data_IF_383516509027
#
_entry.id   IF_383516509027
#
_cell.length_a   1.000
_cell.length_b   1.000
_cell.length_c   1.000
_cell.angle_alpha   90.00
_cell.angle_beta   90.00
_cell.angle_gamma   90.00
#
_symmetry.space_group_name_H-M   'P 1'
#
loop_
_entity.id
_entity.type
_entity.pdbx_description
1 polymer ?
#
# COMPACT_ATOMS: atom_id res chain seq x y z
N UNK A 1 26.87 -22.84 -54.44
CA UNK A 1 25.43 -22.95 -53.83
C UNK A 1 25.03 -23.50 -52.31
N UNK A 2 25.36 -22.17 -51.49
CA UNK A 2 24.03 -22.74 -50.01
C UNK A 2 23.00 -22.92 -50.39
N UNK A 3 22.07 -23.39 -49.57
CA UNK A 3 22.37 -23.34 -47.95
C UNK A 3 21.58 -24.07 -47.31
N UNK A 4 21.87 -24.07 -46.10
CA UNK A 4 20.99 -24.97 -45.01
C UNK A 4 20.97 -25.62 -43.88
N UNK A 5 21.44 -25.40 -42.70
CA UNK A 5 20.55 -25.03 -41.53
C UNK A 5 20.15 -26.37 -41.03
N UNK A 6 20.62 -26.44 -39.32
CA UNK A 6 19.22 -26.25 -38.54
C UNK A 6 20.05 -26.39 -37.00
N UNK A 7 20.76 -25.26 -36.70
CA UNK A 7 20.73 -25.12 -34.59
C UNK A 7 19.10 -24.86 -34.29
N UNK A 8 18.95 -25.37 -33.54
CA UNK A 8 17.08 -25.00 -32.81
C UNK A 8 17.79 -24.45 -31.80
N UNK A 9 18.22 -23.58 -31.68
CA UNK A 9 18.07 -22.60 -30.41
C UNK A 9 16.80 -22.42 -29.52
N UNK A 10 16.26 -23.01 -28.57
CA UNK A 10 15.11 -22.82 -27.94
C UNK A 10 14.91 -21.47 -27.20
N UNK A 11 14.52 -20.27 -28.23
CA UNK A 11 14.53 -19.19 -27.33
C UNK A 11 13.71 -19.14 -26.22
N UNK A 12 14.38 -19.42 -25.30
CA UNK A 12 13.55 -18.70 -23.59
C UNK A 12 13.04 -17.02 -23.84
N UNK A 13 11.76 -17.15 -24.37
CA UNK A 13 11.25 -15.93 -24.42
C UNK A 13 10.67 -15.44 -22.95
N UNK A 14 11.55 -14.67 -22.41
CA UNK A 14 10.97 -13.94 -20.92
C UNK A 14 9.29 -13.46 -21.62
N UNK A 15 8.15 -13.52 -20.73
CA UNK A 15 7.14 -12.87 -21.19
C UNK A 15 7.52 -11.48 -20.53
N UNK A 16 7.31 -10.38 -20.68
CA UNK A 16 7.55 -9.19 -20.85
C UNK A 16 6.61 -8.77 -19.68
N UNK A 17 7.13 -9.46 -18.06
CA UNK A 17 5.92 -8.68 -16.72
C UNK A 17 5.68 -7.54 -17.40
N UNK A 18 4.00 -7.64 -18.10
CA UNK A 18 3.05 -5.91 -18.27
C UNK A 18 3.56 -5.47 -16.58
N UNK A 19 3.86 -4.01 -17.20
CA UNK A 19 3.83 -2.82 -16.13
C UNK A 19 2.75 -2.59 -15.34
N UNK A 20 2.37 -3.25 -13.95
CA UNK A 20 1.42 -3.43 -13.29
C UNK A 20 0.86 -1.78 -12.96
N UNK A 21 -0.50 -1.50 -13.46
CA UNK A 21 -0.78 -0.01 -12.92
C UNK A 21 -1.41 0.06 -11.77
N UNK A 22 -1.23 0.10 -10.46
CA UNK A 22 -1.68 0.49 -9.21
C UNK A 22 -2.64 1.69 -9.83
N UNK A 23 -2.75 2.33 -10.31
CA UNK A 23 -3.33 4.61 -10.59
C UNK A 23 -4.34 4.00 -9.98
N UNK A 24 -5.64 2.83 -10.93
CA UNK A 24 -6.52 3.03 -10.99
C UNK A 24 -7.31 3.18 -9.77
N UNK A 25 -8.54 4.18 -9.22
CA UNK A 25 -9.10 3.95 -8.24
C UNK A 25 -10.31 3.08 -7.99
N UNK A 26 -10.47 2.47 -9.14
CA UNK A 26 -11.53 0.98 -8.68
C UNK A 26 -10.45 -0.54 -8.67
N UNK A 27 -9.02 -0.13 -9.01
CA UNK A 27 -8.34 -1.79 -8.55
C UNK A 27 -7.64 -1.41 -7.18
N UNK A 28 -7.47 0.04 -6.82
CA UNK A 28 -7.51 0.38 -5.60
C UNK A 28 -8.53 -0.07 -4.60
N UNK A 29 -10.03 -0.29 -4.92
CA UNK A 29 -10.86 -0.37 -4.40
C UNK A 29 -10.83 -2.03 -4.29
N UNK A 30 -11.11 -2.58 -5.07
CA UNK A 30 -10.98 -4.36 -5.39
C UNK A 30 -10.05 -4.64 -4.64
N UNK A 31 -8.75 -4.44 -4.60
CA UNK A 31 -7.64 -4.82 -3.79
C UNK A 31 -7.89 -4.27 -2.17
N UNK A 32 -8.38 -3.31 -1.86
CA UNK A 32 -8.85 -2.69 -0.12
C UNK A 32 -10.10 -3.88 -0.06
N UNK A 33 -11.28 -4.04 -0.85
CA UNK A 33 -12.30 -5.16 -0.35
C UNK A 33 -12.02 -6.51 -0.46
N UNK A 34 -11.15 -6.55 -1.13
CA UNK A 34 -10.49 -8.58 -1.25
C UNK A 34 -9.81 -8.40 -0.20
N UNK A 35 -8.89 -7.75 0.31
CA UNK A 35 -8.04 -7.50 1.90
C UNK A 35 -8.98 -7.71 2.68
N UNK A 36 -9.87 -7.45 3.25
CA UNK A 36 -11.01 -6.89 3.79
C UNK A 36 -11.91 -7.95 4.18
N UNK A 37 -11.95 -8.73 3.55
CA UNK A 37 -12.80 -10.23 2.98
C UNK A 37 -11.96 -11.04 3.15
N UNK A 38 -11.45 -11.31 2.69
CA UNK A 38 -9.93 -12.55 3.24
C UNK A 38 -9.71 -12.42 4.71
N UNK A 39 -9.10 -11.31 5.15
CA UNK A 39 -9.08 -10.53 6.53
C UNK A 39 -9.82 -11.39 7.40
N UNK A 40 -11.49 -11.11 7.37
CA UNK A 40 -12.81 -11.31 7.99
C UNK A 40 -12.90 -12.57 7.85
N UNK A 41 -12.57 -13.75 6.60
CA UNK A 41 -12.73 -14.63 6.57
C UNK A 41 -11.80 -15.63 6.98
N UNK A 42 -10.73 -15.06 6.86
CA UNK A 42 -9.57 -16.11 7.55
C UNK A 42 -8.50 -15.63 8.32
N UNK A 43 -8.67 -14.61 9.34
CA UNK A 43 -7.78 -13.93 10.15
C UNK A 43 -6.84 -13.15 9.03
N UNK A 44 -5.44 -12.47 10.20
CA UNK A 44 -4.50 -12.07 9.44
C UNK A 44 -3.20 -13.21 10.03
N UNK A 45 -2.23 -12.82 9.33
CA UNK A 45 -0.90 -13.30 9.98
C UNK A 45 0.29 -12.40 10.25
N UNK A 46 0.05 -11.81 11.49
CA UNK A 46 0.66 -11.04 12.03
C UNK A 46 -0.33 -9.60 11.76
N UNK A 47 0.66 -8.64 11.17
CA UNK A 47 -0.49 -7.29 10.76
C UNK A 47 -0.30 -7.50 9.15
N UNK A 48 -0.13 -8.49 8.32
CA UNK A 48 -0.26 -9.02 6.99
C UNK A 48 -1.41 -9.59 6.28
N UNK A 49 -1.70 -10.52 5.73
CA UNK A 49 -2.41 -11.43 5.31
C UNK A 49 -1.56 -13.11 5.06
N UNK A 50 -2.51 -14.11 5.34
CA UNK A 50 -2.38 -15.85 5.20
C UNK A 50 -1.77 -15.26 3.44
N UNK A 51 -0.88 -16.43 3.19
CA UNK A 51 -0.31 -16.69 2.10
C UNK A 51 -1.59 -17.64 1.04
N UNK A 52 -2.31 -18.07 1.14
CA UNK A 52 -3.49 -17.87 0.27
C UNK A 52 -4.54 -17.09 0.44
N UNK A 53 -4.40 -16.03 1.11
CA UNK A 53 -5.57 -14.85 0.81
C UNK A 53 -4.38 -13.70 -0.06
N UNK A 54 -3.22 -14.48 0.01
CA UNK A 54 -2.57 -13.45 -0.93
C UNK A 54 -2.79 -14.14 -2.84
N UNK A 55 -2.31 -15.43 -2.97
CA UNK A 55 -3.15 -15.69 -3.98
C UNK A 55 -4.51 -15.40 -4.38
N UNK A 56 -5.56 -15.66 -3.48
CA UNK A 56 -7.20 -14.97 -4.17
C UNK A 56 -6.67 -13.47 -4.46
N UNK A 57 -6.59 -12.67 -3.81
CA UNK A 57 -6.33 -11.13 -3.96
C UNK A 57 -5.67 -11.13 -5.39
N UNK A 58 -4.57 -11.58 -5.63
CA UNK A 58 -4.50 -12.05 -7.03
C UNK A 58 -4.88 -12.57 -8.17
N UNK A 59 -5.81 -13.45 -7.75
CA UNK A 59 -7.00 -13.91 -8.72
C UNK A 59 -7.88 -13.15 -9.16
N UNK A 60 -8.59 -12.64 -7.97
CA UNK A 60 -9.58 -11.64 -8.33
C UNK A 60 -8.67 -9.95 -8.71
N UNK A 61 -8.04 -9.47 -8.93
CA UNK A 61 -7.38 -8.59 -9.52
C UNK A 61 -7.42 -8.97 -10.89
N UNK A 62 -6.27 -10.32 -11.46
CA UNK A 62 -6.51 -10.75 -12.44
C UNK A 62 -7.51 -11.06 -13.38
N UNK A 63 -8.88 -11.63 -12.98
CA UNK A 63 -10.31 -11.74 -13.24
C UNK A 63 -10.74 -10.08 -13.40
N UNK A 64 -10.69 -9.18 -12.51
CA UNK A 64 -11.57 -8.31 -12.55
C UNK A 64 -10.92 -7.00 -13.43
N UNK A 65 -9.76 -6.87 -13.52
CA UNK A 65 -8.73 -6.28 -14.05
C UNK A 65 -7.89 -6.42 -15.27
N UNK A 66 -7.82 -7.73 -15.95
CA UNK A 66 -6.79 -8.03 -16.65
C UNK A 66 -5.42 -8.50 -16.48
N UNK A 67 -5.01 -7.98 -15.19
CA UNK A 67 -3.24 -7.89 -14.89
C UNK A 67 -3.06 -8.80 -13.90
N UNK A 68 -1.77 -9.36 -14.30
CA UNK A 68 -1.16 -10.51 -13.23
C UNK A 68 -0.39 -9.36 -12.09
N UNK A 69 -0.41 -9.46 -10.89
CA UNK A 69 0.64 -9.47 -9.93
C UNK A 69 0.90 -10.49 -8.85
N UNK A 70 2.39 -10.55 -8.62
CA UNK A 70 2.70 -11.79 -7.85
C UNK A 70 2.49 -10.72 -6.70
N UNK A 71 3.00 -11.96 -5.28
CA UNK A 71 2.92 -11.30 -4.02
C UNK A 71 3.77 -10.64 -3.62
N UNK A 72 4.95 -9.55 -4.10
CA UNK A 72 6.04 -9.06 -3.83
C UNK A 72 4.88 -7.41 -3.89
N UNK A 73 4.61 -8.05 -5.27
CA UNK A 73 3.82 -6.44 -5.93
C UNK A 73 2.72 -6.04 -4.85
N UNK A 74 1.75 -7.52 -4.79
CA UNK A 74 0.27 -7.16 -3.75
C UNK A 74 1.13 -6.58 -2.17
N UNK A 75 2.08 -7.39 -1.54
CA UNK A 75 2.84 -7.05 -0.18
C UNK A 75 2.90 -5.48 -0.14
N UNK A 76 4.07 -5.02 -1.42
CA UNK A 76 4.29 -3.62 -1.27
C UNK A 76 3.37 -2.95 -1.28
N UNK A 77 2.05 -2.89 -2.06
CA UNK A 77 1.10 -1.97 -2.37
C UNK A 77 0.15 -2.18 -0.95
N UNK A 78 0.03 -3.19 -0.36
CA UNK A 78 -0.61 -3.19 0.90
C UNK A 78 0.21 -2.54 1.89
N UNK A 79 1.45 -2.40 2.39
CA UNK A 79 2.54 -1.82 3.06
C UNK A 79 2.59 -0.07 2.45
N UNK A 80 2.39 0.06 1.35
CA UNK A 80 1.83 1.48 0.70
C UNK A 80 0.88 2.23 1.67
N UNK A 81 -0.29 1.71 1.26
CA UNK A 81 -1.45 1.82 1.56
C UNK A 81 -1.69 2.01 3.17
N UNK A 82 -1.09 1.23 3.96
CA UNK A 82 -1.01 1.22 5.09
C UNK A 82 -0.31 2.30 5.77
N UNK A 83 0.60 2.71 5.19
CA UNK A 83 1.88 3.80 5.68
C UNK A 83 1.57 4.72 5.14
N UNK A 84 0.61 5.21 4.11
CA UNK A 84 -0.44 6.24 3.95
C UNK A 84 -1.56 6.51 4.75
N UNK A 85 -2.26 5.48 5.28
CA UNK A 85 -3.22 5.45 6.61
C UNK A 85 -2.91 6.16 7.53
N UNK A 86 -1.62 5.50 8.09
CA UNK A 86 -0.76 5.82 9.28
C UNK A 86 -0.81 7.62 8.99
N UNK A 87 -0.36 7.70 7.94
CA UNK A 87 0.36 9.15 7.80
C UNK A 87 -1.06 10.40 7.84
N UNK A 88 -2.52 9.51 7.49
CA UNK A 88 -2.99 10.49 7.35
C UNK A 88 -4.19 10.70 8.94
N UNK A 89 -4.11 9.45 9.29
CA UNK A 89 -4.18 9.23 10.73
C UNK A 89 -3.48 10.44 11.83
N UNK A 90 -2.22 10.32 11.05
CA UNK A 90 -1.57 11.57 11.77
C UNK A 90 -2.01 12.94 11.58
N UNK A 91 -2.47 13.27 11.04
CA UNK A 91 -2.57 14.35 10.03
C UNK A 91 -4.20 14.92 10.82
N UNK A 92 -4.81 13.85 10.78
CA UNK A 92 -6.33 13.67 11.48
C UNK A 92 -5.96 14.38 13.04
N UNK A 93 -5.39 13.32 13.63
CA UNK A 93 -5.28 13.86 15.06
C UNK A 93 -4.66 15.20 15.49
N UNK A 94 -3.62 16.02 14.36
CA UNK A 94 -3.18 17.23 14.23
C UNK A 94 -4.87 18.46 15.18
N UNK A 95 -4.51 19.01 15.97
CA UNK A 95 -5.30 19.67 16.74
C UNK A 95 -5.64 21.18 15.26
N UNK A 96 -6.86 20.83 14.84
CA UNK A 96 -7.25 22.24 14.44
C UNK A 96 -8.76 21.66 13.44
N UNK A 97 -8.88 19.98 13.31
CA UNK A 97 -9.99 19.63 12.15
C UNK A 97 -9.81 20.26 10.94
N UNK A 98 -8.39 20.21 10.44
CA UNK A 98 -7.86 20.83 9.00
C UNK A 98 -8.47 20.04 7.97
N UNK A 99 -8.92 18.52 8.52
CA UNK A 99 -10.04 17.51 7.07
C UNK A 99 -11.02 17.55 6.63
N UNK A 100 -11.18 17.99 5.50
CA UNK A 100 -12.38 17.89 4.60
C UNK A 100 -13.09 16.57 4.65
N UNK A 101 -13.94 16.09 5.44
CA UNK A 101 -14.29 14.90 4.43
C UNK A 101 -15.02 14.96 2.80
N UNK A 102 -15.30 15.87 2.51
CA UNK A 102 -16.34 15.84 1.31
C UNK A 102 -14.92 15.98 0.05
N UNK A 103 -14.29 16.57 0.42
CA UNK A 103 -12.90 16.66 -0.70
C UNK A 103 -11.98 16.14 -0.30
N UNK A 104 -11.94 15.05 0.83
CA UNK A 104 -10.88 13.94 1.50
C UNK A 104 -9.37 15.01 1.09
N UNK A 105 -9.27 16.03 2.07
CA UNK A 105 -8.21 16.51 1.55
C UNK A 105 -8.26 17.34 3.32
N UNK A 106 -6.25 18.30 3.28
CA UNK A 106 -6.04 18.52 4.51
C UNK A 106 -5.84 20.31 4.03
N UNK A 107 -6.79 20.73 5.17
CA UNK A 107 -6.38 22.76 4.65
C UNK A 107 -4.91 23.14 5.69
N UNK A 108 -3.83 22.74 5.24
CA UNK A 108 -3.23 22.94 6.18
C UNK A 108 -2.20 24.45 5.47
N UNK A 109 -1.67 24.79 5.90
CA UNK A 109 -0.27 26.26 5.58
C UNK A 109 1.09 25.29 4.70
N UNK A 110 1.53 25.92 3.66
CA UNK A 110 2.88 25.66 3.15
C UNK A 110 4.02 25.45 3.63
N UNK A 111 4.00 26.03 5.38
CA UNK A 111 4.73 26.57 6.09
C UNK A 111 4.71 24.73 7.07
N UNK A 112 3.03 24.37 7.53
CA UNK A 112 3.05 23.56 8.08
C UNK A 112 3.29 22.15 7.20
N UNK A 113 2.51 21.80 6.21
CA UNK A 113 3.10 20.86 5.23
C UNK A 113 4.52 20.41 4.87
N UNK A 114 5.16 21.56 4.64
CA UNK A 114 6.81 21.61 5.02
C UNK A 114 7.07 20.67 6.28
N UNK A 115 6.84 21.25 7.22
CA UNK A 115 7.21 20.73 8.52
C UNK A 115 6.42 19.24 8.75
N UNK A 116 5.19 18.96 8.36
CA UNK A 116 4.78 17.79 8.70
C UNK A 116 5.73 16.64 7.38
N UNK A 117 5.85 17.35 6.29
CA UNK A 117 6.59 16.21 5.04
C UNK A 117 8.06 15.93 5.57
N UNK A 118 8.46 16.85 6.74
CA UNK A 118 9.79 16.30 6.94
C UNK A 118 10.04 15.49 7.72
N UNK A 119 8.87 15.09 8.35
CA UNK A 119 8.92 14.37 9.83
C UNK A 119 7.94 12.49 8.79
N UNK A 120 7.54 12.63 7.84
CA UNK A 120 6.92 11.40 7.59
C UNK A 120 7.03 11.37 6.06
N UNK A 121 7.55 11.17 4.87
CA UNK A 121 7.68 10.50 3.71
C UNK A 121 5.85 10.45 2.74
N UNK A 122 5.20 9.91 3.50
CA UNK A 122 4.17 9.67 2.99
C UNK A 122 2.87 10.71 3.25
N UNK A 123 3.69 11.52 3.93
CA UNK A 123 2.52 13.34 3.97
C UNK A 123 2.45 13.62 2.81
N UNK A 124 3.67 14.11 2.16
CA UNK A 124 3.77 14.73 0.65
C UNK A 124 3.30 13.90 -0.49
N UNK A 125 3.03 12.46 -0.01
CA UNK A 125 2.14 11.62 -1.39
C UNK A 125 0.28 12.47 -0.61
N UNK A 126 0.19 12.70 0.25
CA UNK A 126 -1.28 13.04 0.91
C UNK A 126 -1.52 14.76 0.52
N UNK A 127 -0.36 15.29 0.40
CA UNK A 127 -0.66 16.32 -0.30
C UNK A 127 -1.02 16.83 -1.54
N UNK A 128 -0.51 15.64 -2.19
CA UNK A 128 -0.73 15.78 -3.75
C UNK A 128 -1.67 15.12 -4.30
N UNK A 129 -1.76 13.84 -3.76
CA UNK A 129 -2.99 12.92 -3.62
C UNK A 129 -4.03 12.81 -2.77
N UNK A 130 -5.19 12.69 -2.44
CA UNK A 130 -5.90 11.96 -1.29
C UNK A 130 -5.90 10.71 -1.30
N UNK A 131 -6.09 10.10 0.06
CA UNK A 131 -6.25 8.45 0.41
C UNK A 131 -7.27 7.86 0.02
N UNK A 132 -6.81 7.46 -1.05
CA UNK A 132 -8.41 6.53 -1.63
C UNK A 132 -8.94 5.27 -0.51
N UNK A 133 -10.47 5.71 -0.63
CA UNK A 133 -11.34 4.98 0.01
C UNK A 133 -10.86 4.92 1.61
N UNK A 134 -11.13 5.86 2.32
CA UNK A 134 -10.46 6.28 3.56
C UNK A 134 -11.15 5.46 4.77
N UNK A 135 -12.39 5.08 4.52
CA UNK A 135 -13.01 3.74 5.07
C UNK A 135 -12.80 2.57 4.92
N UNK A 136 -12.23 2.22 4.04
CA UNK A 136 -11.90 0.65 3.89
C UNK A 136 -10.27 0.89 4.40
N UNK A 137 -9.49 1.87 4.00
CA UNK A 137 -8.29 1.67 5.20
C UNK A 137 -8.68 1.26 6.44
N UNK A 138 -9.25 2.46 7.32
CA UNK A 138 -9.97 2.47 8.53
C UNK A 138 -10.43 0.80 8.96
N UNK A 139 -11.14 0.28 8.07
CA UNK A 139 -11.83 -1.15 8.04
C UNK A 139 -10.48 -2.42 7.69
N UNK A 140 -9.31 -1.79 7.07
CA UNK A 140 -8.25 -3.05 6.52
C UNK A 140 -6.78 -2.72 7.61
N UNK A 141 -6.79 -1.50 8.24
CA UNK A 141 -5.71 -1.08 8.89
C UNK A 141 -5.70 -0.42 10.62
N UNK A 142 -6.73 -0.21 11.12
CA UNK A 142 -6.70 0.61 12.18
C UNK A 142 -6.98 -0.77 13.23
N UNK A 143 -6.25 -1.02 14.73
CA UNK A 143 -5.60 -1.39 15.98
C UNK A 143 -4.35 -2.05 14.86
N UNK A 144 -4.29 -2.39 13.65
CA UNK A 144 -2.72 -2.52 13.20
C UNK A 144 -1.59 -1.57 13.30
N UNK A 145 -2.44 -0.67 12.55
CA UNK A 145 -1.56 0.80 12.72
C UNK A 145 -1.07 0.97 14.16
N UNK A 146 -1.28 1.02 15.16
CA UNK A 146 -1.36 0.98 16.34
C UNK A 146 -0.08 0.80 16.88
N UNK A 147 0.51 -0.71 16.89
CA UNK A 147 1.45 -1.72 17.37
C UNK A 147 2.65 -1.22 16.32
N UNK A 148 3.28 -0.25 15.97
CA UNK A 148 4.06 0.11 15.06
C UNK A 148 4.88 0.96 15.89
N UNK A 149 4.69 0.96 17.25
CA UNK A 149 5.80 2.06 18.45
C UNK A 149 6.75 1.13 18.48
N UNK A 150 7.47 0.39 17.76
CA UNK A 150 8.73 0.13 18.36
C UNK A 150 9.54 1.14 18.98
N UNK A 151 9.34 1.29 20.40
CA UNK A 151 10.19 2.62 21.68
C UNK A 151 11.35 2.97 20.95
N UNK A 152 11.44 4.84 21.15
CA UNK A 152 12.63 5.19 21.00
C UNK A 152 12.55 5.16 22.79
N UNK A 153 13.11 4.35 23.71
CA UNK A 153 13.76 4.59 24.80
C UNK A 153 15.03 5.20 24.64
N UNK A 154 15.67 6.08 24.97
CA UNK A 154 16.82 7.24 25.05
C UNK A 154 17.35 5.68 26.41
N UNK A 155 18.49 5.19 25.47
CA UNK A 155 19.68 4.65 26.39
C UNK A 155 20.50 5.10 27.25
N UNK A 156 20.37 5.92 27.88
CA UNK A 156 20.64 6.42 29.00
C UNK A 156 21.60 4.95 29.95
N UNK A 157 22.55 5.27 29.20
CA UNK A 157 23.99 4.58 30.08
C UNK A 157 24.47 5.59 30.45
N UNK A 158 24.27 6.07 32.05
CA UNK A 158 24.92 6.26 32.82
C UNK A 158 25.74 5.78 33.75
N UNK A 159 27.18 6.37 34.00
CA UNK A 159 27.63 5.97 35.49
C UNK A 159 28.72 4.60 34.85
N UNK A 160 29.90 5.15 35.71
CA UNK A 160 31.04 4.10 35.91
C UNK A 160 32.18 4.63 35.70
#
# INVERSE_FOLDING_TARGET
>A
MDPSNTTQNQSNETQKKGKVYWRGELITKTFLETCIEEVTANGRLGSSLKPHSWVKVGDILKKTHGFEVDARQMRNRYDYLRNRYVAWCQLKSKTGNHYNPVTNSFNFTEEEWDQLCKRNKYVETLKSTPLCYPELCTHLYDGIAATGVSGWGPSSKGAG
#
